data_IF_543239383121
#
_entry.id   IF_543239383121
#
_cell.length_a   1.000
_cell.length_b   1.000
_cell.length_c   1.000
_cell.angle_alpha   90.00
_cell.angle_beta   90.00
_cell.angle_gamma   90.00
#
_symmetry.space_group_name_H-M   'P 1'
#
loop_
_entity.id
_entity.type
_entity.pdbx_description
1 polymer ?
#
# COMPACT_ATOMS: atom_id res chain seq x y z
N UNK A 1 -56.16 -31.20 0.31
CA UNK A 1 -55.28 -31.54 1.08
C UNK A 1 -54.04 -31.23 -0.16
N UNK A 2 -53.52 -30.34 0.03
CA UNK A 2 -52.22 -29.80 -0.44
C UNK A 2 -51.51 -29.40 -1.63
N UNK A 3 -51.77 -28.40 -3.10
CA UNK A 3 -51.31 -27.85 -3.30
C UNK A 3 -49.77 -28.08 -3.08
N UNK A 4 -48.91 -28.40 -4.01
CA UNK A 4 -47.33 -28.46 -3.88
C UNK A 4 -47.19 -27.14 -5.01
N UNK A 5 -47.23 -25.60 -4.64
CA UNK A 5 -46.59 -24.87 -4.86
C UNK A 5 -45.04 -24.71 -4.56
N UNK A 6 -44.03 -25.08 -6.15
CA UNK A 6 -42.51 -24.21 -5.91
C UNK A 6 -42.70 -23.21 -5.66
N UNK A 7 -41.67 -23.08 -4.95
CA UNK A 7 -41.44 -21.59 -4.24
C UNK A 7 -40.12 -21.08 -4.84
N UNK A 8 -39.89 -20.59 -6.18
CA UNK A 8 -39.11 -19.62 -6.78
C UNK A 8 -38.02 -19.23 -5.25
N UNK A 9 -36.70 -19.95 -5.39
CA UNK A 9 -35.30 -19.24 -4.50
C UNK A 9 -35.08 -18.21 -5.12
N UNK A 10 -35.45 -17.09 -5.11
CA UNK A 10 -34.93 -15.62 -5.25
C UNK A 10 -33.42 -15.94 -5.04
N UNK A 11 -32.64 -15.64 -5.73
CA UNK A 11 -31.11 -15.39 -5.57
C UNK A 11 -30.87 -14.00 -4.60
N UNK A 12 -30.22 -13.99 -4.04
CA UNK A 12 -29.73 -12.87 -3.11
C UNK A 12 -29.23 -11.64 -4.21
N UNK A 13 -29.87 -10.66 -4.02
CA UNK A 13 -29.43 -9.79 -5.50
C UNK A 13 -28.02 -9.34 -4.88
N UNK A 14 -27.16 -9.36 -6.03
CA UNK A 14 -26.01 -8.28 -4.98
C UNK A 14 -26.19 -7.21 -5.51
N UNK A 15 -26.06 -6.35 -4.18
CA UNK A 15 -26.07 -5.14 -4.01
C UNK A 15 -24.92 -4.71 -4.47
N UNK A 16 -24.74 -4.24 -5.75
CA UNK A 16 -23.27 -3.56 -6.12
C UNK A 16 -23.09 -2.22 -5.01
N UNK A 17 -22.95 -2.47 -4.33
CA UNK A 17 -22.27 -0.94 -3.47
C UNK A 17 -21.35 0.15 -3.79
N UNK A 18 -22.25 1.01 -4.72
CA UNK A 18 -21.55 2.38 -5.16
C UNK A 18 -20.89 3.04 -3.85
N UNK A 19 -19.56 3.27 -4.31
CA UNK A 19 -19.13 3.88 -3.44
C UNK A 19 -19.43 5.49 -3.63
N UNK A 20 -20.31 5.87 -2.41
CA UNK A 20 -20.64 7.24 -2.57
C UNK A 20 -19.42 7.92 -1.53
N UNK A 21 -19.24 9.26 -2.51
CA UNK A 21 -18.55 10.49 -1.95
C UNK A 21 -18.73 11.45 -2.78
N UNK A 22 -19.07 12.34 -2.17
CA UNK A 22 -19.39 14.08 -2.46
C UNK A 22 -18.25 14.65 -1.22
N UNK A 23 -17.66 15.44 -1.73
CA UNK A 23 -16.64 16.93 -1.60
C UNK A 23 -16.54 17.60 -2.69
N UNK A 24 -16.05 18.63 -2.51
CA UNK A 24 -15.90 19.57 -3.82
C UNK A 24 -14.57 20.02 -3.90
N UNK A 25 -13.57 20.35 -4.33
CA UNK A 25 -12.43 21.00 -4.55
C UNK A 25 -11.22 20.53 -4.82
N UNK A 26 -10.64 19.41 -5.05
CA UNK A 26 -9.96 18.79 -6.01
C UNK A 26 -10.31 17.52 -6.12
N UNK A 27 -9.45 17.44 -7.82
CA UNK A 27 -10.27 17.04 -8.86
C UNK A 27 -9.48 15.18 -8.76
N UNK A 28 -10.24 14.72 -8.68
CA UNK A 28 -10.13 13.25 -8.44
C UNK A 28 -10.33 13.07 -9.78
N UNK A 29 -9.77 12.52 -10.70
CA UNK A 29 -9.99 12.20 -12.41
C UNK A 29 -10.17 10.56 -12.38
N UNK A 30 -11.80 10.04 -12.53
CA UNK A 30 -11.63 8.32 -12.24
C UNK A 30 -10.57 7.96 -13.59
N UNK A 31 -9.48 7.11 -13.68
CA UNK A 31 -9.51 6.80 -14.82
C UNK A 31 -10.36 5.95 -15.74
N UNK A 32 -11.07 6.35 -16.70
CA UNK A 32 -12.07 5.19 -17.58
C UNK A 32 -11.52 4.25 -17.90
N UNK A 33 -11.70 3.01 -17.76
CA UNK A 33 -11.24 1.63 -18.18
C UNK A 33 -11.49 1.86 -19.86
N UNK A 34 -11.57 2.75 -21.01
CA UNK A 34 -11.75 2.73 -22.15
C UNK A 34 -10.70 3.76 -22.99
N UNK A 35 -10.49 4.52 -22.32
CA UNK A 35 -9.67 5.87 -22.88
C UNK A 35 -7.89 5.37 -22.82
N UNK A 36 -7.89 4.58 -23.69
CA UNK A 36 -6.53 3.80 -24.83
C UNK A 36 -6.53 4.74 -25.82
N UNK A 37 -6.07 5.92 -26.45
CA UNK A 37 -6.09 7.11 -27.22
C UNK A 37 -5.25 7.52 -27.59
N UNK A 38 -4.59 7.62 -26.76
CA UNK A 38 -3.37 9.01 -26.43
C UNK A 38 -2.07 8.64 -25.55
N UNK A 39 -1.54 8.05 -25.32
CA UNK A 39 -0.37 7.63 -24.73
C UNK A 39 0.01 8.98 -23.69
N UNK A 40 0.28 9.88 -24.85
CA UNK A 40 1.37 11.25 -24.64
C UNK A 40 0.08 12.45 -23.36
N UNK A 41 -1.01 12.46 -23.46
CA UNK A 41 -1.89 12.91 -22.58
C UNK A 41 -2.29 12.17 -21.22
N UNK A 42 -1.90 10.94 -21.02
CA UNK A 42 -2.70 10.31 -20.29
C UNK A 42 -1.01 10.50 -19.29
N UNK A 43 -0.20 9.97 -19.99
CA UNK A 43 1.36 10.26 -18.91
C UNK A 43 1.84 11.20 -18.84
N UNK A 44 1.54 12.35 -19.21
CA UNK A 44 1.61 14.11 -18.91
C UNK A 44 0.65 14.36 -17.65
N UNK A 45 0.01 13.55 -17.46
CA UNK A 45 -1.19 13.68 -16.07
C UNK A 45 -0.84 13.25 -15.02
N UNK A 46 -0.44 11.92 -15.48
CA UNK A 46 0.25 11.12 -14.24
C UNK A 46 1.72 11.41 -13.91
N UNK A 47 2.39 12.46 -14.79
CA UNK A 47 3.57 12.85 -14.07
C UNK A 47 3.38 14.17 -12.96
N UNK A 48 2.29 14.71 -13.07
CA UNK A 48 1.71 15.76 -12.28
C UNK A 48 1.19 15.09 -10.88
N UNK A 49 1.04 13.66 -10.56
CA UNK A 49 0.37 13.07 -9.65
C UNK A 49 1.42 13.00 -8.53
N UNK A 50 1.64 13.02 -7.51
CA UNK A 50 2.77 13.44 -6.27
C UNK A 50 1.31 12.61 -5.28
N UNK A 51 0.22 12.64 -5.09
CA UNK A 51 -0.51 11.86 -4.44
C UNK A 51 -1.22 10.90 -4.76
N UNK A 52 -1.24 9.55 -4.18
CA UNK A 52 -2.32 8.37 -4.80
C UNK A 52 -2.59 8.48 -3.20
N UNK A 53 -3.77 7.89 -3.68
CA UNK A 53 -4.69 6.75 -2.59
C UNK A 53 -5.36 5.94 -3.19
N UNK A 54 -5.39 4.95 -2.57
CA UNK A 54 -5.70 3.66 -3.28
C UNK A 54 -6.73 3.08 -2.11
N UNK A 55 -7.66 2.39 -2.21
CA UNK A 55 -8.48 1.57 -1.44
C UNK A 55 -9.32 0.62 -2.11
N UNK A 56 -9.07 -0.73 -1.63
CA UNK A 56 -10.13 -1.87 -1.54
C UNK A 56 -9.53 -2.20 -3.38
N UNK A 57 -8.19 -2.37 -4.16
CA UNK A 57 -7.53 -2.57 -4.98
C UNK A 57 -6.61 -3.66 -4.90
N UNK A 58 -6.85 -4.51 -5.87
CA UNK A 58 -5.44 -5.35 -6.26
C UNK A 58 -4.62 -4.90 -6.93
N UNK A 59 -3.57 -5.33 -6.90
CA UNK A 59 -2.19 -4.76 -7.82
C UNK A 59 -1.37 -5.45 -7.84
N UNK A 60 -0.61 -6.04 -9.11
CA UNK A 60 0.66 -6.64 -9.08
C UNK A 60 1.83 -5.45 -8.62
N UNK A 61 2.87 -5.96 -7.96
CA UNK A 61 4.41 -4.70 -7.12
C UNK A 61 4.86 -5.10 -8.88
N UNK A 62 5.15 -5.74 -9.66
CA UNK A 62 5.83 -5.56 -10.87
C UNK A 62 5.57 -4.39 -11.49
N UNK A 63 3.90 -4.67 -11.59
CA UNK A 63 3.54 -3.68 -12.86
C UNK A 63 2.25 -2.50 -12.10
N UNK A 64 2.85 -1.94 -11.02
CA UNK A 64 1.74 -0.98 -9.96
C UNK A 64 0.94 -0.30 -11.07
N UNK A 65 0.00 -0.23 -10.94
CA UNK A 65 -0.99 0.83 -11.84
C UNK A 65 -0.50 2.35 -11.83
N UNK A 66 0.39 2.66 -11.05
CA UNK A 66 1.25 4.42 -10.92
C UNK A 66 2.44 3.88 -11.59
N UNK A 67 2.54 3.22 -12.02
CA UNK A 67 4.53 2.84 -12.53
C UNK A 67 4.59 4.35 -13.05
N UNK A 68 3.55 4.63 -14.21
CA UNK A 68 3.98 6.36 -14.50
C UNK A 68 3.62 7.53 -13.97
N UNK A 69 3.73 7.78 -12.38
CA UNK A 69 3.68 8.36 -11.77
C UNK A 69 5.14 8.83 -11.27
N UNK A 70 5.79 9.26 -12.02
CA UNK A 70 7.45 10.00 -11.92
C UNK A 70 7.26 10.59 -10.77
N UNK A 71 6.43 11.76 -10.22
CA UNK A 71 6.52 12.84 -9.65
C UNK A 71 5.67 12.00 -7.93
N UNK A 72 5.43 10.89 -8.02
CA UNK A 72 4.76 10.51 -6.75
C UNK A 72 5.29 10.78 -5.49
N UNK A 73 5.16 11.31 -4.53
CA UNK A 73 5.47 11.67 -3.46
C UNK A 73 4.82 11.54 -2.02
N UNK A 74 3.47 10.87 -2.35
CA UNK A 74 2.33 10.42 -1.01
C UNK A 74 1.65 9.08 -1.82
N UNK A 75 2.11 7.97 -1.06
CA UNK A 75 1.28 7.02 -1.55
C UNK A 75 0.44 5.97 -0.10
N UNK A 76 -0.83 5.85 -0.30
CA UNK A 76 -1.64 5.64 1.06
C UNK A 76 -2.26 4.11 0.04
N UNK A 77 -2.55 3.56 0.97
CA UNK A 77 -3.21 2.12 0.55
C UNK A 77 -3.80 1.90 1.66
N UNK A 78 -5.34 1.48 1.72
CA UNK A 78 -6.29 0.92 2.40
C UNK A 78 -7.17 -0.58 1.94
N UNK A 79 -6.86 -1.10 2.79
CA UNK A 79 -7.47 -2.36 2.48
C UNK A 79 -7.51 -3.45 0.66
N UNK A 80 -6.00 -3.00 0.24
CA UNK A 80 -5.24 -3.36 -0.97
C UNK A 80 -5.25 -4.69 -0.29
N UNK A 81 -4.73 -5.26 -2.02
CA UNK A 81 -4.23 -6.61 -2.29
C UNK A 81 -2.89 -6.51 -2.88
N UNK A 82 -1.84 -6.43 -2.26
CA UNK A 82 -0.35 -6.52 -3.07
C UNK A 82 -0.31 -8.32 -3.71
N UNK A 83 0.29 -8.05 -4.97
CA UNK A 83 0.31 -9.39 -5.17
C UNK A 83 1.72 -9.37 -5.99
N UNK A 84 2.93 -10.33 -6.18
CA UNK A 84 4.18 -10.71 -6.55
C UNK A 84 4.08 -11.50 -7.73
N UNK A 85 3.66 -11.48 -9.01
CA UNK A 85 3.85 -12.42 -10.13
C UNK A 85 5.29 -12.43 -9.95
N UNK A 86 5.58 -13.98 -9.65
CA UNK A 86 7.00 -14.47 -10.01
C UNK A 86 7.60 -14.74 -11.67
N UNK A 87 6.87 -14.17 -12.45
CA UNK A 87 7.38 -14.56 -13.92
C UNK A 87 7.94 -13.44 -14.58
N UNK A 88 7.33 -12.16 -14.40
CA UNK A 88 7.21 -10.60 -15.21
C UNK A 88 7.93 -9.76 -14.40
N UNK A 89 9.17 -9.62 -14.40
CA UNK A 89 10.02 -8.78 -14.24
C UNK A 89 9.80 -7.37 -15.32
N UNK A 90 9.02 -6.36 -15.49
CA UNK A 90 9.08 -4.97 -15.88
C UNK A 90 10.90 -4.18 -15.46
N UNK A 91 11.02 -3.74 -16.02
CA UNK A 91 12.18 -3.13 -15.65
C UNK A 91 12.63 -2.68 -14.60
N UNK A 92 13.53 -3.27 -13.59
CA UNK A 92 13.61 -2.89 -12.09
C UNK A 92 13.80 -1.34 -11.89
N UNK A 93 14.47 -0.71 -13.01
CA UNK A 93 14.29 0.90 -12.91
C UNK A 93 13.56 1.57 -13.04
N UNK A 94 12.52 1.56 -13.57
CA UNK A 94 10.49 2.00 -13.80
C UNK A 94 10.69 1.84 -12.31
N UNK A 95 9.93 1.00 -11.92
CA UNK A 95 9.48 0.46 -10.68
C UNK A 95 10.39 1.21 -9.24
N UNK A 96 11.36 1.33 -9.57
CA UNK A 96 12.35 2.00 -8.75
C UNK A 96 12.64 3.17 -8.61
N UNK A 97 12.71 3.67 -9.66
CA UNK A 97 11.91 5.48 -10.62
C UNK A 97 11.02 5.90 -9.86
N UNK A 98 9.55 4.90 -9.68
CA UNK A 98 8.53 5.57 -9.03
C UNK A 98 8.58 5.54 -7.57
N UNK A 99 9.60 5.19 -7.17
CA UNK A 99 9.45 5.12 -5.93
C UNK A 99 10.30 5.44 -5.14
N UNK A 100 11.75 5.88 -5.83
CA UNK A 100 12.58 6.74 -5.22
C UNK A 100 12.06 8.06 -4.51
N UNK A 101 11.47 8.82 -5.19
CA UNK A 101 10.73 10.30 -4.94
C UNK A 101 9.69 10.04 -3.88
N UNK A 102 9.13 8.61 -3.18
CA UNK A 102 8.59 8.97 -1.78
C UNK A 102 8.64 9.04 -1.13
N UNK A 103 7.81 10.10 -0.10
CA UNK A 103 7.91 11.07 1.24
C UNK A 103 7.80 10.38 2.13
N UNK A 104 5.97 10.10 1.66
CA UNK A 104 4.65 9.31 2.90
C UNK A 104 4.29 7.99 2.05
N UNK A 105 5.14 6.48 3.06
CA UNK A 105 3.94 5.49 2.42
C UNK A 105 3.01 5.25 3.90
N UNK A 106 1.80 5.29 3.59
CA UNK A 106 1.08 4.49 4.33
C UNK A 106 0.09 3.39 4.00
N UNK A 107 0.33 2.20 4.40
CA UNK A 107 -0.38 1.51 4.25
C UNK A 107 -0.79 0.43 5.35
N UNK A 108 -2.67 0.22 5.28
CA UNK A 108 -3.82 0.06 6.27
C UNK A 108 -4.46 -0.98 5.90
N UNK A 109 -3.94 -2.21 6.36
CA UNK A 109 -4.84 -3.38 6.07
C UNK A 109 -5.12 -4.02 5.23
N UNK A 110 -4.15 -3.52 4.79
CA UNK A 110 -3.60 -4.51 2.99
C UNK A 110 -2.73 -6.01 3.10
N UNK A 111 -3.34 -6.80 2.76
CA UNK A 111 -2.73 -7.86 2.18
C UNK A 111 -1.85 -8.06 1.53
N UNK A 112 -0.65 -8.86 1.46
CA UNK A 112 0.31 -8.78 1.11
C UNK A 112 1.97 -7.74 1.12
N UNK A 113 1.20 -6.49 2.52
CA UNK A 113 1.82 -5.56 2.74
C UNK A 113 3.43 -6.28 2.87
N UNK A 114 3.77 -7.17 2.96
CA UNK A 114 5.08 -7.81 3.48
C UNK A 114 5.87 -6.95 2.06
N UNK A 115 5.69 -7.28 0.89
CA UNK A 115 6.09 -7.53 -0.30
C UNK A 115 6.31 -5.91 -0.66
N UNK A 116 5.52 -5.09 -0.60
CA UNK A 116 6.07 -3.63 -0.62
C UNK A 116 6.70 -3.19 0.64
N UNK A 117 6.18 -3.92 1.90
CA UNK A 117 7.47 -3.53 3.28
C UNK A 117 9.14 -3.87 3.27
N UNK A 118 9.30 -4.81 2.20
CA UNK A 118 10.33 -5.63 2.36
C UNK A 118 11.39 -4.95 2.31
N UNK A 119 12.61 -5.61 2.69
CA UNK A 119 14.34 -4.52 2.28
C UNK A 119 14.37 -4.19 1.48
N UNK A 120 14.30 -5.09 0.33
CA UNK A 120 14.16 -4.56 -1.36
C UNK A 120 13.28 -3.17 -1.62
N UNK A 121 12.47 -3.26 -1.32
CA UNK A 121 11.25 -2.08 -1.75
C UNK A 121 11.88 -0.98 -0.78
N UNK A 122 11.71 -0.94 0.20
CA UNK A 122 12.15 -0.07 1.31
C UNK A 122 13.86 0.28 0.83
N UNK A 123 15.18 -0.19 0.53
CA UNK A 123 15.95 0.75 0.07
C UNK A 123 15.86 1.63 -1.21
N UNK A 124 14.86 0.80 -2.21
CA UNK A 124 14.35 2.20 -3.17
C UNK A 124 14.04 3.10 -2.76
N UNK A 125 13.15 3.28 -1.75
CA UNK A 125 12.52 4.62 -0.95
C UNK A 125 13.43 5.78 -0.25
N UNK A 126 14.78 5.85 -1.16
CA UNK A 126 15.64 6.79 -0.53
C UNK A 126 15.28 8.06 0.40
N UNK A 127 14.23 8.57 -0.42
CA UNK A 127 13.59 10.36 0.07
C UNK A 127 12.40 9.77 0.72
N UNK A 128 12.13 8.56 1.55
CA UNK A 128 11.10 8.63 2.61
C UNK A 128 11.46 8.64 3.91
N UNK A 129 9.90 9.31 4.38
CA UNK A 129 10.20 10.73 5.79
C UNK A 129 9.07 10.04 6.66
N UNK A 130 8.23 9.37 6.23
CA UNK A 130 7.23 9.03 6.76
C UNK A 130 6.84 7.61 6.89
N UNK A 131 6.23 6.53 7.42
CA UNK A 131 6.27 5.04 6.98
C UNK A 131 4.90 5.01 8.21
N UNK A 132 3.58 4.89 7.73
CA UNK A 132 2.58 4.43 8.67
C UNK A 132 2.39 2.72 7.88
N UNK A 133 1.91 2.09 8.99
CA UNK A 133 1.21 0.72 9.20
C UNK A 133 0.74 0.23 10.15
N UNK A 134 -0.41 0.37 9.46
CA UNK A 134 -1.63 -0.18 10.00
C UNK A 134 -2.30 -1.62 9.91
N UNK A 135 -1.95 -2.70 10.99
CA UNK A 135 -3.02 -3.81 10.37
C UNK A 135 -2.06 -4.91 9.64
N UNK A 136 -0.55 -4.66 9.20
CA UNK A 136 0.09 -5.98 8.79
C UNK A 136 0.22 -7.00 9.46
N UNK A 137 0.11 -8.19 9.01
CA UNK A 137 0.41 -9.18 9.68
C UNK A 137 1.55 -10.37 8.98
N UNK A 138 2.24 -10.30 9.74
CA UNK A 138 3.90 -11.62 9.34
C UNK A 138 4.47 -10.34 8.90
N UNK A 139 4.56 -8.90 9.23
CA UNK A 139 5.82 -7.99 8.84
C UNK A 139 7.47 -8.68 9.98
N UNK A 140 7.98 -8.93 9.05
CA UNK A 140 9.25 -8.76 9.76
C UNK A 140 10.29 -7.53 9.70
N UNK A 141 9.95 -6.80 10.37
CA UNK A 141 10.29 -5.40 10.87
C UNK A 141 11.86 -5.24 11.06
N UNK A 142 12.83 -6.61 11.93
CA UNK A 142 13.95 -6.51 11.39
C UNK A 142 14.60 -6.28 10.83
N UNK A 143 14.51 -6.64 9.07
CA UNK A 143 14.46 -6.24 7.67
C UNK A 143 14.73 -4.52 7.57
N UNK A 144 14.02 -3.78 7.63
CA UNK A 144 14.27 -2.52 7.85
C UNK A 144 15.58 -2.00 8.60
N UNK A 145 16.43 -2.80 9.19
CA UNK A 145 17.46 -2.14 9.73
C UNK A 145 18.59 -1.27 9.18
N UNK A 146 18.88 -0.32 9.12
CA UNK A 146 19.46 0.48 8.16
C UNK A 146 19.04 1.20 6.99
N UNK A 147 18.04 0.70 6.54
CA UNK A 147 17.13 0.84 5.83
C UNK A 147 16.52 2.21 5.46
N UNK A 148 16.55 3.03 6.68
CA UNK A 148 15.09 4.14 6.52
C UNK A 148 16.49 5.37 6.61
N UNK A 149 17.52 5.66 6.68
CA UNK A 149 18.40 7.10 6.77
C UNK A 149 17.59 8.24 7.10
N UNK A 150 16.62 8.36 6.07
CA UNK A 150 15.94 9.53 5.99
C UNK A 150 14.51 9.70 6.60
N UNK A 151 14.20 8.68 7.78
CA UNK A 151 12.45 8.37 8.18
C UNK A 151 12.56 9.41 9.33
N UNK A 152 11.60 10.19 9.21
CA UNK A 152 11.31 11.04 10.48
C UNK A 152 9.89 10.79 11.17
N UNK A 153 9.16 9.90 10.92
CA UNK A 153 8.20 9.15 11.32
C UNK A 153 7.71 8.18 10.94
N UNK A 154 8.09 7.35 12.02
CA UNK A 154 7.48 6.13 11.99
C UNK A 154 6.43 5.38 13.04
N UNK A 155 5.30 4.97 12.44
CA UNK A 155 4.09 4.50 13.25
C UNK A 155 3.78 3.19 12.52
N UNK A 156 3.84 1.99 13.93
CA UNK A 156 3.26 0.83 13.32
C UNK A 156 2.18 0.61 14.45
N UNK A 157 0.89 0.67 14.06
CA UNK A 157 -0.63 0.12 15.01
C UNK A 157 -0.91 -0.49 14.73
N UNK A 158 -1.84 -1.63 15.72
CA UNK A 158 -2.46 -2.56 15.09
C UNK A 158 -1.65 -3.94 14.63
N UNK A 159 -0.69 -4.47 14.35
CA UNK A 159 -0.06 -4.95 13.60
C UNK A 159 0.26 -6.36 14.15
N UNK A 160 0.97 -6.96 13.39
CA UNK A 160 1.47 -8.58 14.28
C UNK A 160 3.01 -8.25 13.40
N UNK A 161 3.67 -7.77 14.66
CA UNK A 161 5.41 -8.03 13.82
C UNK A 161 6.03 -8.95 14.62
N UNK A 162 7.38 -9.69 14.13
CA UNK A 162 8.20 -9.73 14.37
C UNK A 162 9.67 -9.86 14.09
N UNK A 163 10.54 -9.62 14.55
CA UNK A 163 12.23 -9.36 14.54
C UNK A 163 12.76 -9.86 15.51
N UNK A 164 14.48 -10.23 14.88
CA UNK A 164 15.17 -10.98 15.92
C UNK A 164 16.14 -10.36 16.40
N UNK A 165 16.06 -8.68 16.51
CA UNK A 165 16.98 -7.90 16.92
C UNK A 165 16.33 -6.87 18.76
N UNK A 166 17.28 -6.93 18.96
CA UNK A 166 16.55 -5.85 19.67
C UNK A 166 15.76 -4.41 19.28
N UNK A 167 15.01 -3.56 19.92
CA UNK A 167 14.06 -2.26 19.57
C UNK A 167 15.46 -1.19 19.13
N UNK A 168 16.37 -1.30 20.03
CA UNK A 168 17.64 -0.49 19.89
C UNK A 168 18.45 -0.49 19.08
N UNK A 169 18.80 -1.81 18.28
CA UNK A 169 19.42 -2.36 17.70
C UNK A 169 18.71 -2.03 16.06
N UNK A 170 17.30 -2.23 15.71
CA UNK A 170 16.96 -1.57 14.56
C UNK A 170 16.65 -0.26 14.63
N UNK A 171 16.58 0.67 15.75
CA UNK A 171 16.63 1.97 14.96
C UNK A 171 17.65 2.48 15.31
N UNK A 172 19.03 1.79 15.83
CA UNK A 172 20.31 2.94 15.79
C UNK A 172 20.86 3.67 14.59
N UNK A 173 20.62 3.70 13.57
CA UNK A 173 20.86 4.22 11.85
C UNK A 173 19.72 5.37 11.75
N UNK A 174 18.35 5.39 12.53
CA UNK A 174 17.37 6.20 12.40
C UNK A 174 17.41 7.54 12.73
N UNK A 175 18.74 8.17 12.54
CA UNK A 175 19.10 9.27 13.34
C UNK A 175 18.09 10.45 13.16
N UNK A 176 17.35 10.91 12.05
CA UNK A 176 16.66 11.68 12.25
C UNK A 176 15.04 11.49 12.78
N UNK A 177 14.76 10.50 13.16
CA UNK A 177 13.65 10.07 13.49
C UNK A 177 12.87 10.98 14.60
N UNK A 178 12.11 11.45 14.70
CA UNK A 178 11.33 12.70 15.29
C UNK A 178 9.89 12.14 16.15
N UNK A 179 9.35 11.03 15.66
CA UNK A 179 8.22 10.13 16.02
C UNK A 179 8.58 8.62 16.13
N UNK A 180 8.15 7.92 16.73
CA UNK A 180 8.04 6.61 16.80
C UNK A 180 6.29 6.23 17.69
N UNK A 181 5.42 5.72 16.74
CA UNK A 181 4.55 5.16 17.60
C UNK A 181 4.06 3.74 17.21
N UNK A 182 3.86 2.70 18.17
CA UNK A 182 3.87 1.76 18.39
C UNK A 182 2.77 0.53 19.18
N UNK A 183 2.00 2.01 19.31
CA UNK A 183 0.46 1.94 20.35
C UNK A 183 -0.18 0.06 19.87
N UNK A 184 -0.52 -0.31 20.42
CA UNK A 184 -1.17 -1.53 20.29
C UNK A 184 -0.59 -2.70 19.34
N UNK A 185 0.73 -2.76 19.64
CA UNK A 185 1.63 -4.16 18.78
C UNK A 185 0.68 -5.40 19.77
N UNK A 186 0.38 -6.34 18.71
CA UNK A 186 -0.25 -7.62 19.65
C UNK A 186 1.30 -8.57 19.22
N UNK A 187 1.88 -9.01 20.91
CA UNK A 187 2.71 -9.95 20.87
C UNK A 187 2.36 -11.12 20.26
N UNK A 188 3.30 -11.69 19.62
CA UNK A 188 2.97 -13.39 18.40
C UNK A 188 3.16 -14.30 19.53
N UNK A 189 3.57 -14.00 20.89
CA UNK A 189 3.45 -15.36 21.91
C UNK A 189 2.17 -15.18 22.35
N UNK A 190 0.61 -14.83 21.89
CA UNK A 190 -0.29 -14.97 22.64
C UNK A 190 -1.13 -16.18 21.72
N UNK A 191 -0.27 -17.00 20.67
CA UNK A 191 -0.58 -18.24 20.24
C UNK A 191 0.11 -19.58 20.51
N UNK A 192 -0.68 -20.05 21.95
CA UNK A 192 -0.84 -21.02 22.29
C UNK A 192 -2.39 -21.68 22.07
#
# INVERSE_FOLDING_TARGET
MVSREWGERAAPGFVESKPYWASPTYGFTRIPTRAIHNGDIFQQYMDKVSVLKLSHCTFNLPSPPFLCCHNLRFLWLDHCQVVTSDGTRKDDDDISRCFQRLWVLDVRFTKGCEQILSAQMISVMIQLRELNVVGAQRWDIGQLQGLLPNIRRFRVTKSKMFFNCSENELFSEMTKMELLDFSNKRDAKDLD
#
